data_IF_510830853506
#
_entry.id   IF_510830853506
#
_cell.length_a   1.000
_cell.length_b   1.000
_cell.length_c   1.000
_cell.angle_alpha   90.00
_cell.angle_beta   90.00
_cell.angle_gamma   90.00
#
_symmetry.space_group_name_H-M   'P 1'
#
loop_
_entity.id
_entity.type
_entity.pdbx_description
1 polymer ?
#
# COMPACT_ATOMS: atom_id res chain seq x y z
N UNK A 1 14.54 -32.72 -0.64
CA UNK A 1 13.04 -32.90 -0.94
C UNK A 1 13.44 -33.38 -2.73
N UNK A 2 12.22 -32.92 -3.64
CA UNK A 2 12.35 -33.11 -4.74
C UNK A 2 11.24 -32.05 -5.33
N UNK A 3 11.25 -30.50 -5.72
CA UNK A 3 10.70 -30.10 -6.93
C UNK A 3 9.92 -30.22 -7.91
N UNK A 4 9.05 -30.10 -8.31
CA UNK A 4 8.48 -30.52 -9.41
C UNK A 4 7.90 -29.15 -9.89
N UNK A 5 7.94 -28.31 -11.20
CA UNK A 5 7.64 -27.46 -12.01
C UNK A 5 6.80 -27.82 -13.12
N UNK A 6 5.90 -27.46 -13.59
CA UNK A 6 5.26 -27.67 -14.90
C UNK A 6 4.79 -25.95 -15.01
N UNK A 7 4.89 -26.07 -16.74
CA UNK A 7 4.20 -24.96 -17.15
C UNK A 7 2.62 -25.15 -17.39
N UNK A 8 1.98 -24.13 -17.35
CA UNK A 8 0.59 -24.01 -17.29
C UNK A 8 0.09 -24.37 -19.17
N UNK A 9 0.64 -23.64 -19.96
CA UNK A 9 0.83 -23.83 -21.28
C UNK A 9 1.76 -24.31 -21.83
N UNK A 10 1.84 -24.84 -23.21
CA UNK A 10 3.03 -25.08 -23.58
C UNK A 10 4.07 -24.16 -23.90
N UNK A 11 5.15 -24.05 -23.14
CA UNK A 11 6.42 -23.41 -23.51
C UNK A 11 7.55 -23.68 -24.36
N UNK A 12 8.31 -23.13 -25.20
CA UNK A 12 9.27 -23.61 -25.83
C UNK A 12 10.50 -23.72 -25.82
N UNK A 13 11.51 -24.45 -25.11
CA UNK A 13 12.48 -24.84 -24.52
C UNK A 13 12.75 -23.50 -23.18
N UNK A 14 12.15 -23.47 -22.57
CA UNK A 14 12.10 -23.20 -21.07
C UNK A 14 13.94 -22.76 -20.32
N UNK A 15 14.09 -21.70 -19.85
CA UNK A 15 15.29 -22.00 -18.98
C UNK A 15 14.98 -22.04 -17.87
N UNK A 16 15.09 -22.35 -16.66
CA UNK A 16 15.14 -22.34 -15.19
C UNK A 16 15.99 -21.93 -14.39
N UNK A 17 16.39 -20.69 -14.01
CA UNK A 17 17.54 -20.37 -12.67
C UNK A 17 16.62 -20.47 -11.26
N UNK A 18 17.36 -21.39 -9.94
CA UNK A 18 16.98 -20.80 -8.69
C UNK A 18 18.42 -20.20 -7.89
N UNK A 19 17.48 -19.42 -6.71
CA UNK A 19 18.39 -18.86 -6.25
C UNK A 19 17.43 -18.92 -4.44
N UNK A 20 18.54 -19.01 -3.59
CA UNK A 20 18.45 -19.21 -2.16
C UNK A 20 19.29 -17.81 -1.80
N UNK A 21 18.01 -16.86 -0.91
CA UNK A 21 19.26 -15.73 -0.47
C UNK A 21 20.27 -14.95 -1.31
N UNK A 22 20.18 -14.82 -2.65
CA UNK A 22 20.80 -14.06 -3.73
C UNK A 22 22.24 -15.64 -4.27
N UNK A 23 21.95 -16.78 -3.60
CA UNK A 23 23.26 -18.24 -4.00
C UNK A 23 22.36 -18.85 -4.75
N UNK A 24 23.02 -19.12 -6.02
CA UNK A 24 22.34 -19.83 -7.13
C UNK A 24 22.19 -21.32 -6.29
N UNK A 25 21.61 -21.93 -6.88
CA UNK A 25 21.43 -23.06 -7.21
C UNK A 25 21.82 -23.72 -8.06
N UNK A 26 22.45 -24.95 -7.94
CA UNK A 26 23.69 -25.70 -8.91
C UNK A 26 22.79 -26.02 -10.30
N UNK A 27 22.98 -25.66 -11.43
CA UNK A 27 22.30 -26.42 -12.95
C UNK A 27 22.22 -27.53 -13.14
N UNK A 28 23.07 -28.37 -12.64
CA UNK A 28 23.02 -29.82 -12.52
C UNK A 28 22.37 -30.40 -11.49
N UNK A 29 21.13 -30.19 -10.68
CA UNK A 29 20.58 -30.50 -9.98
C UNK A 29 18.89 -30.17 -10.47
N UNK A 30 18.86 -29.68 -11.49
CA UNK A 30 17.59 -29.59 -12.41
C UNK A 30 17.72 -30.86 -13.79
N UNK A 31 16.53 -31.39 -13.61
CA UNK A 31 16.33 -32.22 -15.01
C UNK A 31 15.42 -31.76 -15.62
N UNK A 32 14.90 -32.01 -16.43
CA UNK A 32 14.10 -31.90 -17.71
C UNK A 32 13.17 -33.51 -17.48
N UNK A 33 11.78 -33.74 -17.48
CA UNK A 33 11.14 -35.18 -17.21
C UNK A 33 10.83 -34.93 -18.95
N UNK A 34 10.33 -36.51 -19.07
CA UNK A 34 9.68 -36.87 -20.73
C UNK A 34 8.35 -36.08 -20.81
N UNK A 35 7.45 -36.00 -19.99
CA UNK A 35 6.19 -34.98 -20.11
C UNK A 35 6.62 -33.72 -20.02
N UNK A 36 8.03 -33.05 -19.84
CA UNK A 36 7.85 -31.59 -19.92
C UNK A 36 7.87 -31.00 -18.75
N UNK A 37 7.42 -31.71 -17.03
CA UNK A 37 8.16 -30.82 -16.05
C UNK A 37 9.08 -31.03 -16.05
N UNK A 38 9.82 -29.97 -15.12
CA UNK A 38 11.14 -29.84 -14.60
C UNK A 38 11.31 -30.19 -13.13
N UNK A 39 12.53 -30.79 -12.62
CA UNK A 39 12.33 -31.45 -11.22
C UNK A 39 13.86 -30.77 -10.81
N UNK A 40 14.14 -30.58 -9.45
CA UNK A 40 15.23 -29.57 -8.88
C UNK A 40 15.32 -30.16 -7.92
N UNK A 41 16.31 -30.87 -7.66
CA UNK A 41 16.88 -31.83 -6.45
C UNK A 41 17.51 -30.36 -4.97
N UNK A 42 16.00 -30.16 -4.36
CA UNK A 42 16.92 -29.32 -3.83
C UNK A 42 17.39 -30.15 -2.25
N UNK A 43 17.53 -31.07 -2.00
CA UNK A 43 18.23 -31.65 -1.16
C UNK A 43 19.94 -31.95 -1.08
N UNK A 44 19.81 -32.12 -2.61
CA UNK A 44 21.99 -32.14 -3.01
C UNK A 44 22.14 -31.06 -3.09
N UNK A 45 21.53 -29.67 -2.99
CA UNK A 45 22.06 -28.13 -3.25
C UNK A 45 22.76 -27.58 -2.00
N UNK A 46 24.04 -27.59 -2.28
CA UNK A 46 25.06 -26.79 -1.13
C UNK A 46 24.13 -25.57 -0.50
N UNK A 47 23.65 -24.39 -1.22
CA UNK A 47 22.92 -23.43 -0.90
C UNK A 47 21.65 -24.12 -0.43
N UNK A 48 20.96 -24.69 -0.24
CA UNK A 48 19.87 -24.92 0.35
C UNK A 48 20.04 -25.97 1.74
N UNK A 49 21.28 -26.86 2.03
CA UNK A 49 21.80 -26.87 3.03
C UNK A 49 22.88 -26.31 3.81
N UNK A 50 23.06 -25.03 3.54
CA UNK A 50 23.47 -24.39 4.10
C UNK A 50 22.47 -23.24 4.87
N UNK A 51 21.25 -23.55 4.26
CA UNK A 51 20.09 -22.68 5.30
C UNK A 51 19.53 -22.80 6.85
N UNK A 52 19.76 -22.42 7.60
CA UNK A 52 19.24 -22.30 8.65
C UNK A 52 18.48 -21.43 9.18
N UNK A 53 16.71 -21.67 9.69
CA UNK A 53 15.97 -20.43 10.08
C UNK A 53 15.38 -20.51 8.75
N UNK A 54 14.38 -19.37 8.70
CA UNK A 54 13.63 -18.54 7.46
C UNK A 54 14.24 -18.75 6.35
N UNK A 55 13.94 -18.92 5.44
CA UNK A 55 14.96 -18.32 4.28
C UNK A 55 14.00 -18.55 2.60
N UNK A 56 14.30 -17.92 1.40
CA UNK A 56 12.93 -17.91 0.75
C UNK A 56 14.13 -18.38 -0.80
N UNK A 57 13.29 -19.64 -1.47
CA UNK A 57 13.61 -19.77 -2.57
C UNK A 57 13.25 -19.16 -3.92
N UNK A 58 13.33 -18.20 -4.72
CA UNK A 58 13.08 -17.98 -5.55
C UNK A 58 13.14 -18.46 -7.09
N UNK A 59 12.80 -18.80 -8.26
CA UNK A 59 12.97 -19.88 -9.51
C UNK A 59 12.20 -18.71 -10.31
N UNK A 60 13.17 -18.31 -11.28
CA UNK A 60 13.27 -17.90 -12.79
C UNK A 60 12.64 -18.64 -13.52
N UNK A 61 12.25 -18.12 -14.52
CA UNK A 61 11.70 -18.81 -15.59
C UNK A 61 11.57 -18.43 -16.74
N UNK A 62 12.41 -18.04 -18.24
CA UNK A 62 12.14 -17.49 -19.13
C UNK A 62 12.38 -18.54 -20.74
N UNK A 63 12.21 -17.84 -21.42
CA UNK A 63 12.47 -18.40 -22.76
C UNK A 63 12.89 -17.57 -23.83
N UNK A 64 12.99 -17.47 -25.26
CA UNK A 64 13.22 -16.54 -26.13
C UNK A 64 12.66 -15.49 -26.35
N UNK A 65 11.82 -15.21 -25.98
CA UNK A 65 10.75 -14.74 -26.21
C UNK A 65 9.68 -13.48 -24.97
N UNK A 66 9.93 -14.28 -23.78
CA UNK A 66 8.94 -14.13 -22.50
C UNK A 66 9.75 -14.29 -21.37
N UNK A 67 10.17 -13.38 -20.43
CA UNK A 67 9.94 -13.86 -19.11
C UNK A 67 8.92 -14.00 -18.42
N UNK A 68 8.74 -15.21 -17.41
CA UNK A 68 7.70 -15.54 -17.16
C UNK A 68 7.74 -14.95 -15.29
N UNK A 69 6.39 -14.94 -14.66
CA UNK A 69 6.11 -14.53 -12.80
C UNK A 69 7.20 -15.67 -12.22
N UNK A 70 8.01 -15.29 -11.49
CA UNK A 70 8.61 -15.95 -10.65
C UNK A 70 7.95 -16.64 -9.55
N UNK A 71 8.43 -17.84 -9.30
CA UNK A 71 7.81 -18.48 -7.90
C UNK A 71 9.16 -17.74 -6.87
N UNK A 72 8.30 -17.79 -5.24
CA UNK A 72 8.41 -17.33 -4.52
C UNK A 72 8.11 -18.48 -3.53
N UNK A 73 9.10 -19.42 -2.92
CA UNK A 73 8.98 -20.21 -1.86
C UNK A 73 9.76 -20.44 -0.41
N UNK A 74 8.95 -19.97 0.64
CA UNK A 74 9.46 -19.97 2.02
C UNK A 74 10.32 -21.49 2.28
N UNK A 75 11.24 -21.30 2.92
CA UNK A 75 12.16 -22.47 3.52
C UNK A 75 12.02 -22.14 5.35
N UNK A 76 12.22 -23.19 5.51
CA UNK A 76 12.09 -23.45 6.83
C UNK A 76 13.18 -24.53 7.07
N UNK A 77 14.63 -24.28 7.58
CA UNK A 77 15.74 -24.80 8.29
C UNK A 77 15.99 -26.07 6.49
N UNK A 78 15.82 -25.41 5.14
CA UNK A 78 16.15 -25.66 3.80
C UNK A 78 15.05 -26.54 3.71
N UNK A 79 14.29 -26.73 3.86
CA UNK A 79 12.47 -27.36 3.26
C UNK A 79 11.62 -26.56 3.15
N UNK A 80 10.85 -26.66 2.37
CA UNK A 80 9.69 -26.08 1.60
C UNK A 80 8.58 -25.87 2.63
N UNK A 81 8.12 -24.55 2.97
CA UNK A 81 7.21 -24.36 4.12
C UNK A 81 5.85 -24.96 3.07
N UNK A 82 5.12 -26.16 3.07
CA UNK A 82 4.20 -26.28 2.31
C UNK A 82 2.10 -26.35 3.80
N UNK A 83 2.80 -26.01 4.66
CA UNK A 83 1.67 -25.35 5.62
C UNK A 83 1.21 -24.29 5.68
N UNK A 84 0.33 -23.42 5.74
CA UNK A 84 0.19 -22.02 6.01
C UNK A 84 0.28 -21.48 7.15
N UNK A 85 0.21 -22.27 8.12
CA UNK A 85 0.12 -22.41 9.40
C UNK A 85 1.68 -22.22 9.97
N UNK A 86 2.41 -22.51 8.97
CA UNK A 86 3.90 -22.03 9.16
C UNK A 86 4.10 -20.54 9.13
N UNK A 87 3.71 -20.13 7.91
CA UNK A 87 4.10 -18.60 7.76
C UNK A 87 4.07 -17.83 8.77
N UNK A 88 4.39 -16.69 9.25
CA UNK A 88 4.49 -15.64 10.13
C UNK A 88 4.50 -14.40 9.21
N UNK A 89 4.41 -13.41 10.52
CA UNK A 89 4.18 -11.98 10.17
C UNK A 89 5.35 -11.22 9.51
N UNK A 90 6.26 -11.96 9.41
CA UNK A 90 8.03 -12.05 9.09
C UNK A 90 8.10 -12.39 7.44
N UNK A 91 7.41 -13.19 7.11
CA UNK A 91 7.35 -13.79 5.68
C UNK A 91 6.72 -12.48 4.89
N UNK A 92 7.62 -11.52 4.52
CA UNK A 92 7.17 -9.96 3.87
C UNK A 92 6.49 -10.80 2.15
N UNK A 93 7.33 -11.51 2.17
CA UNK A 93 7.17 -12.31 0.70
C UNK A 93 5.68 -12.56 0.21
N UNK A 94 5.56 -13.33 1.38
CA UNK A 94 4.28 -14.29 2.05
C UNK A 94 2.81 -13.13 1.83
N UNK A 95 2.42 -11.95 1.67
CA UNK A 95 1.85 -10.94 1.93
C UNK A 95 0.71 -11.14 1.22
N UNK A 96 -1.00 -11.24 1.74
CA UNK A 96 -1.96 -11.40 0.99
C UNK A 96 -2.49 -10.16 1.63
N UNK A 97 -2.40 -8.69 0.61
CA UNK A 97 -2.56 -7.34 0.71
C UNK A 97 -4.26 -7.04 0.73
N UNK A 98 -4.90 -6.58 1.58
CA UNK A 98 -5.94 -5.95 1.24
C UNK A 98 -5.94 -4.23 2.04
N UNK A 99 -6.11 -3.65 0.48
CA UNK A 99 -6.02 -2.08 1.03
C UNK A 99 -7.63 -1.19 1.00
N UNK A 100 -7.79 -0.45 2.46
CA UNK A 100 -9.23 -0.20 2.51
C UNK A 100 -8.84 1.55 2.94
N UNK A 101 -9.53 2.04 2.48
CA UNK A 101 -10.14 3.77 3.60
C UNK A 101 -11.02 3.71 4.86
N UNK A 102 -10.25 4.18 5.73
CA UNK A 102 -10.62 3.83 6.72
C UNK A 102 -12.26 4.26 7.10
N UNK A 103 -12.55 5.69 6.80
CA UNK A 103 -14.08 6.35 6.49
C UNK A 103 -14.76 5.42 5.61
N UNK A 104 -14.62 4.59 4.62
CA UNK A 104 -15.30 4.07 3.99
C UNK A 104 -15.63 2.36 4.01
N UNK A 105 -14.96 2.13 5.40
CA UNK A 105 -14.86 0.24 5.61
C UNK A 105 -16.18 0.30 6.70
N UNK A 106 -15.83 0.64 7.91
CA UNK A 106 -16.96 0.04 8.83
C UNK A 106 -17.23 1.43 9.74
N UNK A 107 -18.03 1.52 10.31
CA UNK A 107 -17.86 2.30 11.42
C UNK A 107 -18.28 1.71 12.47
N UNK A 108 -17.60 1.46 13.73
CA UNK A 108 -17.45 1.31 14.78
C UNK A 108 -18.03 2.16 15.68
N UNK A 109 -17.51 3.13 15.33
CA UNK A 109 -17.67 4.37 16.97
C UNK A 109 -18.47 5.57 16.74
N UNK A 110 -19.69 5.70 16.43
CA UNK A 110 -20.88 6.53 16.27
C UNK A 110 -20.28 7.68 16.98
N UNK A 111 -19.82 7.91 18.17
CA UNK A 111 -19.59 9.09 19.06
C UNK A 111 -18.34 9.75 18.30
N UNK A 112 -17.74 9.55 17.16
CA UNK A 112 -16.64 10.35 16.22
C UNK A 112 -17.37 10.74 15.49
N UNK A 113 -18.44 10.14 14.98
CA UNK A 113 -19.09 10.24 13.28
C UNK A 113 -19.32 12.15 13.28
N UNK A 114 -18.88 13.07 12.22
CA UNK A 114 -18.83 13.94 11.61
C UNK A 114 -18.88 14.01 10.46
N UNK A 115 -19.63 15.42 10.22
CA UNK A 115 -20.13 15.62 8.87
C UNK A 115 -19.93 17.10 8.59
N UNK A 116 -19.91 17.59 7.23
CA UNK A 116 -19.66 19.34 6.88
C UNK A 116 -20.62 19.64 7.23
N UNK A 117 -21.75 19.04 6.60
CA UNK A 117 -23.14 19.80 6.70
C UNK A 117 -23.69 21.20 6.50
N UNK A 118 -22.05 21.11 5.37
CA UNK A 118 -22.31 22.40 3.84
C UNK A 118 -22.93 22.13 2.68
N UNK A 119 -23.65 22.92 2.14
CA UNK A 119 -24.20 22.91 0.80
C UNK A 119 -23.63 22.87 -0.15
N UNK A 120 -21.64 23.17 -0.27
CA UNK A 120 -20.81 23.34 -1.07
C UNK A 120 -20.44 21.76 -0.92
N UNK A 121 -20.58 20.59 -0.30
CA UNK A 121 -20.07 19.44 0.06
C UNK A 121 -20.98 18.61 -0.75
N UNK A 122 -21.06 17.30 -1.44
CA UNK A 122 -21.93 16.75 -1.64
C UNK A 122 -21.82 15.48 -0.83
N UNK A 123 -22.92 14.74 -0.25
CA UNK A 123 -22.85 13.55 0.53
C UNK A 123 -21.79 12.45 0.08
N UNK A 124 -21.24 12.36 -0.79
CA UNK A 124 -20.65 11.50 -1.14
C UNK A 124 -19.37 11.68 -0.84
N UNK A 125 -18.68 12.94 -0.87
CA UNK A 125 -17.59 13.34 -0.76
C UNK A 125 -17.36 13.92 0.62
N UNK A 126 -17.91 14.11 1.83
CA UNK A 126 -18.20 13.88 2.43
C UNK A 126 -17.86 12.73 3.21
N UNK A 127 -17.52 13.03 4.93
CA UNK A 127 -17.49 11.86 5.70
C UNK A 127 -18.35 10.98 5.71
N UNK A 128 -18.18 9.44 5.56
CA UNK A 128 -19.28 8.85 6.24
C UNK A 128 -18.71 7.81 7.53
N UNK A 129 -18.39 7.91 8.47
CA UNK A 129 -17.94 7.74 9.74
C UNK A 129 -17.30 6.04 9.87
N UNK A 130 -16.88 5.89 9.11
CA UNK A 130 -15.89 4.35 9.12
C UNK A 130 -14.46 5.21 10.04
N UNK A 131 -14.10 4.23 10.97
CA UNK A 131 -13.27 4.29 11.79
C UNK A 131 -12.30 3.18 12.34
N UNK A 132 -11.48 3.40 12.95
CA UNK A 132 -9.89 2.40 13.37
C UNK A 132 -10.99 1.12 14.33
N UNK A 133 -12.27 1.78 14.91
CA UNK A 133 -12.72 0.89 15.77
C UNK A 133 -13.40 0.15 15.24
N UNK A 134 -13.90 0.37 14.06
CA UNK A 134 -14.37 -0.52 12.84
C UNK A 134 -14.02 -1.48 12.08
N UNK A 135 -12.25 -0.80 11.92
CA UNK A 135 -12.04 -1.95 11.31
C UNK A 135 -11.15 -2.85 12.75
N UNK A 136 -10.84 -2.78 13.55
CA UNK A 136 -11.02 -3.52 14.57
C UNK A 136 -11.87 -4.15 14.92
N UNK A 137 -13.23 -4.11 14.91
CA UNK A 137 -14.10 -5.48 14.75
C UNK A 137 -14.00 -6.25 13.97
N UNK A 138 -13.90 -5.70 12.76
CA UNK A 138 -13.79 -6.97 11.52
C UNK A 138 -12.61 -7.79 12.25
N UNK A 139 -11.92 -7.35 12.33
CA UNK A 139 -10.68 -8.08 12.69
C UNK A 139 -10.88 -9.29 13.60
N UNK A 140 -11.72 -9.14 14.87
CA UNK A 140 -12.41 -9.47 15.58
C UNK A 140 -13.62 -10.46 15.36
N UNK A 141 -14.12 -10.31 14.36
CA UNK A 141 -15.02 -10.74 13.66
C UNK A 141 -14.54 -12.16 12.63
N UNK A 142 -13.12 -12.06 12.30
CA UNK A 142 -12.06 -12.66 11.29
C UNK A 142 -12.73 -12.55 10.42
N UNK A 143 -13.46 -11.35 9.77
CA UNK A 143 -13.32 -11.07 8.10
C UNK A 143 -12.11 -11.26 7.17
N UNK A 144 -10.90 -10.68 7.82
CA UNK A 144 -9.53 -10.88 6.95
C UNK A 144 -9.18 -12.43 6.66
N UNK A 145 -9.25 -12.94 7.66
CA UNK A 145 -8.80 -14.16 8.12
C UNK A 145 -9.46 -15.13 7.18
N UNK A 146 -10.83 -15.17 7.22
CA UNK A 146 -11.90 -15.81 5.90
C UNK A 146 -11.63 -15.15 4.15
N UNK A 147 -10.76 -14.47 3.99
CA UNK A 147 -10.71 -13.76 3.20
C UNK A 147 -9.00 -14.33 2.52
N UNK A 148 -8.77 -14.90 3.62
CA UNK A 148 -7.36 -15.21 3.25
C UNK A 148 -5.77 -14.08 3.34
N UNK A 149 -6.73 -12.96 4.03
CA UNK A 149 -5.81 -11.58 4.10
C UNK A 149 -4.65 -11.86 5.30
N UNK A 150 -3.60 -11.21 5.43
CA UNK A 150 -2.75 -11.52 6.37
C UNK A 150 -2.32 -9.93 6.16
N UNK A 151 -2.33 -8.96 5.65
CA UNK A 151 -1.46 -7.60 5.80
C UNK A 151 -2.90 -6.48 5.63
N UNK A 152 -3.06 -5.76 6.08
CA UNK A 152 -4.48 -4.68 5.85
C UNK A 152 -3.17 -2.94 6.02
N UNK A 153 -3.64 -2.60 4.68
CA UNK A 153 -2.98 -1.46 4.23
C UNK A 153 -4.55 -0.29 4.21
N UNK A 154 -4.20 0.45 5.27
CA UNK A 154 -4.88 1.57 5.48
C UNK A 154 -4.68 2.90 5.22
N UNK A 155 -5.96 3.39 4.89
CA UNK A 155 -5.94 5.12 4.25
C UNK A 155 -5.00 5.87 5.29
N UNK A 156 -4.18 7.19 5.27
CA UNK A 156 -3.79 8.10 5.77
C UNK A 156 -4.43 7.96 7.01
N UNK A 157 -3.49 8.40 8.39
CA UNK A 157 -4.06 8.57 9.60
C UNK A 157 -3.99 9.73 10.49
N UNK A 158 -3.45 10.88 9.55
CA UNK A 158 -3.04 11.37 10.13
C UNK A 158 -3.94 12.78 10.02
N UNK A 159 -4.15 14.03 10.77
CA UNK A 159 -5.08 15.27 10.98
C UNK A 159 -5.27 15.47 9.50
N UNK A 160 -6.45 15.76 8.88
CA UNK A 160 -7.03 16.38 8.07
C UNK A 160 -7.52 17.81 8.00
N UNK A 161 -7.56 18.76 7.63
CA UNK A 161 -8.44 20.26 7.81
C UNK A 161 -10.23 19.60 8.37
N UNK A 162 -10.89 20.45 9.43
CA UNK A 162 -12.18 20.40 9.46
C UNK A 162 -12.95 21.30 8.46
N UNK A 163 -12.50 22.33 7.23
CA UNK A 163 -13.18 22.85 6.00
C UNK A 163 -13.03 21.78 4.69
N UNK A 164 -14.02 21.88 4.13
CA UNK A 164 -14.13 21.18 2.83
C UNK A 164 -13.16 22.51 1.74
N UNK A 165 -12.11 21.80 0.99
CA UNK A 165 -11.64 22.13 0.09
C UNK A 165 -11.41 21.56 -1.34
N UNK A 166 -11.01 21.93 -2.44
CA UNK A 166 -10.77 21.69 -3.46
C UNK A 166 -12.06 21.80 -4.41
N UNK A 167 -12.37 22.15 -5.57
CA UNK A 167 -13.30 22.32 -6.81
C UNK A 167 -13.25 21.59 -7.33
N UNK A 168 -14.99 20.43 -7.69
CA UNK A 168 -14.55 19.76 -8.84
C UNK A 168 -14.35 20.40 -10.36
N UNK A 169 -13.44 20.55 -11.07
CA UNK A 169 -12.87 21.22 -11.72
C UNK A 169 -13.64 20.61 -13.15
N UNK A 170 -14.47 19.99 -13.00
CA UNK A 170 -15.97 19.63 -14.04
C UNK A 170 -17.09 20.31 -13.87
N UNK A 171 -17.18 21.08 -13.01
CA UNK A 171 -18.26 22.20 -13.16
C UNK A 171 -18.98 22.39 -14.64
N UNK A 172 -17.79 22.96 -15.35
CA UNK A 172 -18.45 23.62 -16.73
C UNK A 172 -18.50 22.45 -18.09
N UNK A 173 -19.68 21.58 -17.85
CA UNK A 173 -19.75 20.65 -18.49
C UNK A 173 -19.72 18.74 -18.03
N UNK A 174 -19.91 18.97 -17.16
CA UNK A 174 -19.82 17.45 -15.79
C UNK A 174 -21.09 16.95 -16.67
N UNK A 175 -21.50 16.00 -17.58
CA UNK A 175 -22.11 15.28 -18.20
C UNK A 175 -23.30 14.24 -17.09
N UNK A 176 -22.99 14.51 -15.84
CA UNK A 176 -23.91 13.70 -15.06
C UNK A 176 -25.00 14.33 -13.94
N UNK A 177 -24.67 16.36 -14.08
CA UNK A 177 -25.20 16.85 -13.17
C UNK A 177 -25.14 18.37 -13.77
N UNK A 178 -25.65 19.22 -14.48
CA UNK A 178 -25.13 20.24 -14.93
C UNK A 178 -25.57 21.27 -13.99
N UNK A 179 -26.63 21.16 -13.02
CA UNK A 179 -27.11 21.82 -12.04
C UNK A 179 -26.35 21.86 -10.60
N UNK A 180 -25.41 21.18 -10.58
CA UNK A 180 -24.87 20.73 -9.46
C UNK A 180 -23.11 20.87 -9.79
N UNK A 181 -23.18 22.52 -9.90
CA UNK A 181 -21.95 23.20 -10.88
C UNK A 181 -20.64 22.83 -9.97
N UNK A 182 -20.55 22.48 -8.82
CA UNK A 182 -19.31 22.66 -7.80
C UNK A 182 -19.82 21.93 -6.64
N UNK A 183 -18.95 20.76 -5.93
CA UNK A 183 -18.54 20.55 -4.77
C UNK A 183 -17.02 20.45 -4.15
N UNK A 184 -16.87 20.99 -3.34
CA UNK A 184 -15.94 20.72 -2.18
C UNK A 184 -16.32 19.42 -1.36
N UNK A 185 -14.77 19.13 -1.52
CA UNK A 185 -14.36 18.04 -0.80
C UNK A 185 -13.87 17.69 1.13
N UNK A 186 -14.53 17.08 1.51
CA UNK A 186 -14.09 17.19 3.15
C UNK A 186 -12.52 16.14 2.78
N UNK A 187 -11.97 16.55 3.68
CA UNK A 187 -10.68 15.49 4.18
C UNK A 187 -11.08 13.66 4.19
N UNK A 188 -11.89 13.10 3.84
CA UNK A 188 -12.58 12.15 4.54
C UNK A 188 -11.29 10.69 4.08
N UNK A 189 -10.63 10.86 3.18
CA UNK A 189 -9.66 10.45 2.48
C UNK A 189 -8.41 9.94 3.08
N UNK A 190 -8.05 10.87 3.45
CA UNK A 190 -6.97 10.94 5.31
C UNK A 190 -6.03 11.98 4.10
N UNK A 191 -5.79 11.99 2.69
CA UNK A 191 -4.29 12.78 2.08
C UNK A 191 -4.31 13.99 2.03
N UNK A 192 -4.56 14.65 2.90
CA UNK A 192 -4.51 16.31 3.47
C UNK A 192 -3.88 16.66 4.80
N UNK A 193 -2.89 15.89 4.53
CA UNK A 193 -2.19 16.12 6.34
C UNK A 193 -2.33 17.68 6.99
N UNK A 194 -2.71 17.97 7.72
CA UNK A 194 -2.18 19.60 8.22
C UNK A 194 -1.35 19.19 9.71
N UNK A 195 -1.86 18.26 10.61
CA UNK A 195 -0.54 17.81 11.33
C UNK A 195 -0.11 16.50 11.24
N UNK A 196 1.24 16.52 10.49
CA UNK A 196 1.44 15.29 10.66
C UNK A 196 1.76 14.40 11.75
N UNK A 197 2.09 14.82 12.92
CA UNK A 197 2.07 14.33 14.44
C UNK A 197 0.86 13.64 15.22
N UNK A 198 -0.54 14.49 14.44
CA UNK A 198 -1.54 14.05 15.03
C UNK A 198 -2.63 13.54 14.48
N UNK A 199 -3.19 12.24 15.22
CA UNK A 199 -4.48 11.04 14.36
C UNK A 199 -5.45 12.41 13.98
N UNK A 200 -6.18 11.40 12.99
CA UNK A 200 -7.81 12.30 12.62
C UNK A 200 -8.24 11.82 13.67
N UNK A 201 -9.14 12.60 14.32
CA UNK A 201 -10.15 12.72 15.44
C UNK A 201 -11.59 12.59 15.45
N UNK A 202 -11.65 11.71 13.75
CA UNK A 202 -12.74 11.36 12.79
C UNK A 202 -12.83 10.00 12.94
N UNK A 203 -11.14 9.81 12.97
CA UNK A 203 -11.11 7.93 12.65
C UNK A 203 -10.90 7.25 13.90
N UNK A 204 -10.11 8.24 14.93
CA UNK A 204 -9.60 7.59 15.73
C UNK A 204 -8.37 8.64 17.03
N UNK A 205 -8.41 7.82 18.34
CA UNK A 205 -7.82 7.98 19.20
C UNK A 205 -6.02 7.49 19.39
N UNK A 206 -4.97 8.16 19.75
CA UNK A 206 -3.80 7.25 19.48
C UNK A 206 -4.07 5.61 20.49
N UNK A 207 -4.55 5.83 21.33
CA UNK A 207 -5.48 4.57 22.41
C UNK A 207 -6.24 3.32 21.28
N UNK A 208 -7.14 3.83 20.98
CA UNK A 208 -7.80 3.35 19.84
C UNK A 208 -7.23 2.77 18.74
N UNK A 209 -6.10 3.51 17.89
CA UNK A 209 -4.97 3.08 17.11
C UNK A 209 -4.52 1.95 17.66
N UNK A 210 -3.70 2.03 18.57
CA UNK A 210 -2.67 0.74 19.49
C UNK A 210 -3.24 -0.74 19.59
N UNK A 211 -4.58 -0.21 20.07
CA UNK A 211 -6.09 -1.20 20.57
C UNK A 211 -6.10 -2.06 19.07
N UNK A 212 -6.24 -0.94 18.28
CA UNK A 212 -6.62 -2.25 16.77
C UNK A 212 -5.18 -2.95 16.38
N UNK A 213 -4.00 -1.88 16.26
CA UNK A 213 -2.53 -2.34 15.91
C UNK A 213 -2.46 -4.15 16.90
N UNK A 214 -2.88 -3.93 18.04
CA UNK A 214 -2.31 -5.43 18.91
C UNK A 214 -3.53 -6.05 18.79
N UNK A 215 -4.87 -6.08 18.67
CA UNK A 215 -5.30 -6.77 18.09
C UNK A 215 -5.21 -7.88 16.52
N UNK A 216 -4.58 -6.67 15.65
CA UNK A 216 -4.39 -7.51 14.53
C UNK A 216 -3.21 -8.11 14.68
N UNK A 217 -2.51 -7.92 15.40
CA UNK A 217 -0.87 -8.44 15.40
C UNK A 217 -1.06 -9.79 16.24
N UNK A 218 -2.26 -10.29 17.07
CA UNK A 218 -2.92 -11.33 18.01
C UNK A 218 -3.53 -12.00 17.06
N UNK A 219 -4.19 -11.47 15.64
CA UNK A 219 -4.68 -12.23 15.01
C UNK A 219 -3.80 -12.48 13.85
N UNK A 220 -2.24 -12.47 13.85
CA UNK A 220 -1.39 -12.76 12.91
C UNK A 220 -1.10 -11.88 11.57
N UNK A 221 -2.08 -10.81 11.63
CA UNK A 221 -2.26 -10.01 10.72
C UNK A 221 -0.84 -8.46 10.78
N UNK A 222 -0.54 -8.40 9.92
CA UNK A 222 0.37 -6.64 9.32
C UNK A 222 -0.59 -5.80 9.29
N UNK A 223 -0.17 -4.68 9.78
CA UNK A 223 -0.70 -3.08 9.25
C UNK A 223 0.25 -2.66 8.71
N UNK A 224 -0.24 -2.13 7.36
CA UNK A 224 0.63 -0.94 6.55
C UNK A 224 -0.23 0.53 6.64
N UNK A 225 0.69 1.05 7.39
CA UNK A 225 0.03 2.99 7.68
C UNK A 225 -0.04 3.48 6.45
N UNK A 226 -0.14 3.88 5.27
CA UNK A 226 -0.43 4.87 4.22
C UNK A 226 0.31 6.06 4.83
N UNK A 227 1.38 6.78 4.12
CA UNK A 227 2.40 7.90 4.81
C UNK A 227 2.07 8.66 3.42
N UNK A 228 1.54 10.26 3.82
CA UNK A 228 1.92 11.29 2.54
C UNK A 228 2.77 11.91 3.11
N UNK A 229 4.18 11.56 2.17
CA UNK A 229 5.08 12.15 2.47
C UNK A 229 5.41 13.55 1.37
N UNK A 230 4.88 13.51 0.04
CA UNK A 230 4.77 14.25 -0.89
C UNK A 230 4.37 15.83 -0.48
N UNK A 231 3.19 15.99 0.66
CA UNK A 231 2.95 17.08 0.44
C UNK A 231 2.58 17.06 1.87
N UNK A 232 2.19 18.27 1.88
CA UNK A 232 0.66 18.60 3.44
C UNK A 232 -0.10 19.95 2.84
N UNK A 233 -0.77 19.94 3.46
CA UNK A 233 -2.01 20.94 3.43
C UNK A 233 -1.48 22.24 3.61
N UNK A 234 -1.81 23.74 2.73
CA UNK A 234 -1.65 25.01 2.82
C UNK A 234 -1.41 25.76 3.99
N UNK A 235 -2.68 25.19 4.87
CA UNK A 235 -2.75 25.52 6.54
C UNK A 235 -2.15 24.89 7.39
N UNK A 236 -1.26 24.09 7.11
CA UNK A 236 -0.08 23.41 8.28
C UNK A 236 0.14 24.11 9.10
N UNK A 237 0.36 23.76 10.30
CA UNK A 237 1.02 24.99 10.95
C UNK A 237 2.95 24.94 10.67
N UNK A 238 2.87 23.65 9.91
CA UNK A 238 4.65 23.52 9.76
C UNK A 238 5.08 24.52 8.28
N UNK A 239 3.89 24.43 7.57
CA UNK A 239 4.35 25.11 6.53
C UNK A 239 4.05 26.55 6.47
N UNK A 240 3.08 27.18 7.48
CA UNK A 240 2.97 28.71 7.82
C UNK A 240 4.22 29.11 8.14
N UNK A 241 4.95 28.03 9.11
CA UNK A 241 5.90 28.85 9.85
C UNK A 241 7.40 28.45 8.77
N UNK A 242 7.39 27.78 7.99
CA UNK A 242 8.14 27.46 6.72
C UNK A 242 8.15 27.89 5.64
N UNK A 243 7.60 28.62 5.17
CA UNK A 243 6.84 28.91 3.82
C UNK A 243 8.08 28.34 2.52
N UNK A 244 8.73 28.23 2.72
CA UNK A 244 10.09 28.18 1.89
C UNK A 244 10.27 26.73 1.65
N UNK A 245 9.78 25.68 2.79
CA UNK A 245 10.00 24.26 2.69
C UNK A 245 8.36 23.26 1.54
N UNK A 246 7.87 24.24 0.72
CA UNK A 246 7.29 23.59 -0.67
C UNK A 246 7.94 24.10 -1.72
N UNK A 247 7.45 23.64 -3.05
CA UNK A 247 7.94 23.61 -4.50
C UNK A 247 6.91 25.33 -4.63
N UNK A 248 7.50 25.49 -5.21
CA UNK A 248 7.44 27.03 -6.30
C UNK A 248 6.23 26.67 -7.15
N UNK A 249 4.78 27.41 -6.47
CA UNK A 249 3.81 27.11 -7.67
C UNK A 249 3.32 27.70 -9.22
N UNK A 250 4.91 28.34 -9.17
CA UNK A 250 4.52 29.17 -10.52
C UNK A 250 6.44 29.00 -11.10
N UNK A 251 6.43 28.06 -11.93
CA UNK A 251 7.64 27.85 -12.71
C UNK A 251 8.71 28.87 -13.32
N UNK A 252 9.85 28.38 -13.66
CA UNK A 252 10.64 29.94 -14.16
C UNK A 252 9.81 30.37 -15.35
N UNK A 253 9.70 29.70 -16.01
CA UNK A 253 8.63 30.32 -17.37
C UNK A 253 7.64 31.17 -17.49
N UNK A 254 6.89 30.73 -16.04
CA UNK A 254 5.78 31.82 -15.72
C UNK A 254 4.57 31.19 -15.84
N UNK A 255 4.62 29.34 -16.45
CA UNK A 255 3.57 28.49 -16.24
C UNK A 255 3.44 28.58 -14.39
N UNK A 256 1.73 27.58 -14.55
CA UNK A 256 1.22 27.21 -13.14
C UNK A 256 1.71 26.07 -13.05
N UNK A 257 2.39 25.54 -11.93
CA UNK A 257 3.12 24.28 -11.50
C UNK A 257 2.26 23.31 -10.84
N UNK A 258 0.80 23.22 -11.38
CA UNK A 258 -0.35 22.47 -11.15
C UNK A 258 -0.35 21.29 -12.13
N UNK A 259 -0.64 20.30 -11.60
CA UNK A 259 -0.83 18.59 -12.70
C UNK A 259 0.09 18.34 -13.63
N UNK A 260 1.49 19.21 -13.50
CA UNK A 260 2.48 18.88 -14.53
C UNK A 260 2.98 17.62 -14.26
N UNK A 261 2.41 16.31 -14.16
CA UNK A 261 3.09 14.89 -13.57
C UNK A 261 4.17 14.08 -14.78
N UNK A 262 4.19 15.01 -15.90
CA UNK A 262 4.83 14.28 -17.68
C UNK A 262 6.18 14.97 -17.10
N UNK A 263 6.16 16.69 -16.83
CA UNK A 263 7.08 17.71 -17.16
C UNK A 263 7.62 18.12 -15.79
N UNK A 264 6.88 18.14 -14.63
CA UNK A 264 7.70 18.41 -13.21
C UNK A 264 7.12 17.95 -12.13
N UNK A 265 7.67 16.26 -11.87
CA UNK A 265 6.68 14.92 -11.39
C UNK A 265 6.99 15.70 -10.02
N UNK A 266 8.40 16.05 -9.89
CA UNK A 266 8.75 15.99 -8.09
C UNK A 266 8.23 17.32 -7.70
N UNK A 267 8.10 18.33 -8.60
CA UNK A 267 7.56 20.07 -8.00
C UNK A 267 5.88 20.25 -7.83
N UNK A 268 5.33 19.57 -8.98
CA UNK A 268 4.03 20.04 -9.50
C UNK A 268 3.42 19.69 -7.98
N UNK A 269 2.33 20.80 -7.72
CA UNK A 269 1.07 20.45 -6.98
C UNK A 269 0.29 19.82 -6.96
N UNK A 270 -0.63 18.66 -6.11
CA UNK A 270 -1.99 18.26 -6.58
C UNK A 270 -3.38 19.80 -7.11
N UNK A 271 -3.02 20.36 -6.04
CA UNK A 271 -3.85 21.15 -6.24
C UNK A 271 -3.58 22.45 -4.76
N UNK A 272 -4.24 23.59 -5.20
CA UNK A 272 -3.58 25.05 -4.57
C UNK A 272 -3.65 24.89 -3.16
N UNK A 273 -4.27 23.85 -2.82
CA UNK A 273 -4.19 23.95 -1.23
C UNK A 273 -3.23 22.80 -0.31
N UNK A 274 -2.68 22.26 -1.23
CA UNK A 274 -2.20 20.73 -1.23
C UNK A 274 -0.58 21.08 -2.13
N UNK A 275 0.33 22.03 -1.29
CA UNK A 275 1.52 22.28 -1.79
C UNK A 275 2.73 20.96 -1.54
N UNK A 276 3.18 20.98 -3.01
CA UNK A 276 4.21 20.00 -2.69
C UNK A 276 6.09 20.01 -1.66
N UNK A 277 6.34 19.04 -0.92
CA UNK A 277 7.54 19.45 -0.47
C UNK A 277 8.58 19.74 -0.92
N UNK A 278 9.26 20.23 -0.68
CA UNK A 278 10.80 21.03 -1.37
C UNK A 278 11.67 19.39 -1.38
N UNK A 279 11.62 18.11 -1.28
CA UNK A 279 12.20 17.27 -0.86
C UNK A 279 14.06 17.10 -0.97
N UNK A 280 14.04 18.30 -1.93
CA UNK A 280 15.55 18.81 -1.65
C UNK A 280 16.53 19.25 -0.65
N UNK A 281 15.78 19.96 0.16
CA UNK A 281 16.01 20.27 1.41
C UNK A 281 16.08 19.89 2.58
N UNK A 282 17.36 19.23 3.31
CA UNK A 282 17.70 18.95 4.36
C UNK A 282 16.81 18.78 5.37
N UNK A 283 16.20 19.81 5.24
CA UNK A 283 15.45 20.83 6.69
C UNK A 283 13.95 19.59 6.55
N UNK A 284 13.43 19.18 5.43
CA UNK A 284 12.18 18.80 4.56
C UNK A 284 12.76 16.97 4.87
N UNK A 285 13.70 16.51 4.68
CA UNK A 285 13.84 15.24 4.51
C UNK A 285 14.28 15.23 6.22
#
# INVERSE_FOLDING_TARGET
>A
GVLRIAFIDSVANPTLEAYVQNIAIEHELWQQEQDGTWTLRLADSKAIKACAGRAYLRIYAEDETNLYNDLLLPLQDGKIVTDVAMLTRSDDHAQVLYSLMIDRFHNGNTANDWKMNSPEVLDIVDYQGGDIKGIQQKIEEGFFEDLGINTIWISPITQNPWDAWGLNKFANGNKYDSTKAYTKFSGYHGYWPIYATEVEKRFTTEQELHAMLDTAHAHGLNVILDYVANHMHINSPTLQAHPDWHTDSILPDGRRNFELWDEARLTTWFDVHIPTLDLERPEVC
#
